data_IF_383234644216
#
_entry.id   IF_383234644216
#
_cell.length_a   1.000
_cell.length_b   1.000
_cell.length_c   1.000
_cell.angle_alpha   90.00
_cell.angle_beta   90.00
_cell.angle_gamma   90.00
#
_symmetry.space_group_name_H-M   'P 1'
#
loop_
_entity.id
_entity.type
_entity.pdbx_description
1 polymer ?
2 non-polymer ?
3 water ?
#
# COMPACT_ATOMS: atom_id res chain seq x y z
N UNK A 12 17.28 -17.06 10.03
CA UNK A 12 16.75 -15.71 9.83
C UNK A 12 16.36 -15.08 11.16
N UNK A 13 17.15 -14.10 11.61
CA UNK A 13 16.86 -13.46 12.89
C UNK A 13 15.58 -12.66 12.81
N UNK A 14 14.83 -12.58 13.91
CA UNK A 14 13.59 -11.80 13.89
C UNK A 14 13.88 -10.32 13.68
N UNK A 15 12.93 -9.64 13.07
CA UNK A 15 13.11 -8.20 12.91
C UNK A 15 12.85 -7.47 14.22
N UNK A 16 13.67 -6.48 14.56
CA UNK A 16 13.55 -5.82 15.85
C UNK A 16 12.39 -4.84 15.88
N UNK A 17 11.66 -4.83 16.99
CA UNK A 17 10.67 -3.80 17.22
C UNK A 17 11.34 -2.56 17.80
N UNK A 18 11.04 -1.39 17.25
CA UNK A 18 11.66 -0.14 17.66
C UNK A 18 10.63 0.70 18.37
N UNK A 19 10.97 1.16 19.58
CA UNK A 19 10.19 2.14 20.34
C UNK A 19 10.70 3.54 20.01
N UNK A 20 9.82 4.36 19.43
CA UNK A 20 10.17 5.71 19.04
C UNK A 20 9.60 6.78 19.96
N UNK A 21 8.55 6.47 20.71
CA UNK A 21 7.83 7.45 21.50
C UNK A 21 6.92 6.69 22.45
N UNK A 22 6.80 7.20 23.67
CA UNK A 22 6.13 6.47 24.74
C UNK A 22 4.63 6.77 24.73
N UNK A 23 3.84 5.75 25.08
CA UNK A 23 2.39 5.83 25.08
C UNK A 23 1.89 7.00 25.94
N UNK A 24 0.68 7.48 25.61
CA UNK A 24 0.05 8.66 26.23
C UNK A 24 0.93 9.89 25.98
N UNK A 29 -6.75 8.68 24.51
CA UNK A 29 -6.22 8.21 23.22
C UNK A 29 -6.24 6.69 23.03
N UNK A 30 -6.09 6.26 21.78
CA UNK A 30 -6.10 4.86 21.41
C UNK A 30 -4.89 4.53 20.54
N UNK A 31 -4.33 3.35 20.74
CA UNK A 31 -3.17 2.92 19.98
C UNK A 31 -3.47 1.61 19.27
N UNK A 32 -2.98 1.49 18.04
CA UNK A 32 -3.22 0.34 17.18
C UNK A 32 -2.08 0.22 16.18
N UNK A 33 -1.94 -0.97 15.61
CA UNK A 33 -0.84 -1.26 14.71
C UNK A 33 -1.37 -1.43 13.28
N UNK A 34 -0.55 -1.02 12.31
CA UNK A 34 -0.90 -1.06 10.89
C UNK A 34 0.25 -1.75 10.16
N UNK A 35 -0.07 -2.78 9.39
CA UNK A 35 0.90 -3.48 8.55
C UNK A 35 0.61 -3.12 7.08
N UNK A 36 1.68 -2.98 6.29
CA UNK A 36 1.58 -2.76 4.84
C UNK A 36 2.52 -3.72 4.15
N UNK A 37 2.02 -4.51 3.21
CA UNK A 37 2.78 -5.67 2.73
C UNK A 37 2.35 -6.07 1.33
N UNK A 38 3.29 -6.01 0.38
CA UNK A 38 3.10 -6.55 -0.96
C UNK A 38 3.62 -7.99 -0.94
N UNK A 39 2.70 -8.96 -1.02
CA UNK A 39 3.02 -10.37 -0.80
C UNK A 39 3.70 -11.04 -1.99
N UNK A 40 3.73 -10.38 -3.16
CA UNK A 40 4.19 -10.91 -4.44
C UNK A 40 3.29 -12.05 -4.90
N UNK A 41 2.39 -11.75 -5.83
CA UNK A 41 1.42 -12.74 -6.25
C UNK A 41 2.09 -13.82 -7.11
N UNK A 42 1.44 -14.98 -7.15
CA UNK A 42 1.96 -16.12 -7.90
C UNK A 42 2.20 -15.77 -9.37
N UNK A 43 1.29 -15.01 -9.98
CA UNK A 43 1.42 -14.68 -11.41
C UNK A 43 2.79 -14.08 -11.74
N UNK A 44 3.31 -13.22 -10.88
CA UNK A 44 4.57 -12.54 -11.16
C UNK A 44 5.79 -13.27 -10.60
N UNK A 45 5.58 -14.31 -9.79
CA UNK A 45 6.71 -14.98 -9.14
C UNK A 45 7.25 -16.05 -10.09
N UNK A 46 8.03 -15.60 -11.07
CA UNK A 46 8.52 -16.44 -12.14
C UNK A 46 10.04 -16.46 -12.17
N UNK A 47 10.60 -17.49 -12.82
CA UNK A 47 12.04 -17.60 -12.98
C UNK A 47 12.60 -16.43 -13.78
N UNK A 48 11.81 -15.89 -14.71
CA UNK A 48 12.31 -14.81 -15.55
C UNK A 48 12.59 -13.56 -14.72
N UNK A 49 11.70 -13.25 -13.77
CA UNK A 49 11.88 -12.09 -12.91
C UNK A 49 12.75 -12.41 -11.70
N UNK A 50 12.78 -13.66 -11.22
CA UNK A 50 13.45 -14.00 -9.97
C UNK A 50 14.27 -15.27 -10.13
N UNK A 51 15.13 -15.29 -11.16
CA UNK A 51 15.95 -16.44 -11.46
C UNK A 51 16.92 -16.82 -10.36
N UNK A 52 17.25 -15.89 -9.47
CA UNK A 52 18.12 -16.19 -8.34
C UNK A 52 17.41 -16.94 -7.23
N UNK A 53 16.12 -17.13 -7.31
CA UNK A 53 15.39 -17.86 -6.28
C UNK A 53 14.97 -19.21 -6.84
N UNK A 54 15.30 -20.31 -6.18
CA UNK A 54 14.92 -21.64 -6.69
C UNK A 54 13.42 -21.74 -6.92
N UNK A 55 13.05 -22.49 -7.96
CA UNK A 55 11.63 -22.63 -8.32
C UNK A 55 10.83 -23.19 -7.15
N UNK A 56 11.39 -24.15 -6.40
CA UNK A 56 10.68 -24.71 -5.26
C UNK A 56 10.42 -23.67 -4.18
N UNK A 57 11.25 -22.63 -4.10
CA UNK A 57 11.04 -21.56 -3.15
C UNK A 57 10.15 -20.45 -3.70
N UNK A 58 9.99 -20.37 -5.03
CA UNK A 58 9.02 -19.45 -5.62
C UNK A 58 7.61 -20.03 -5.62
N UNK A 59 7.48 -21.36 -5.69
CA UNK A 59 6.17 -22.00 -5.78
C UNK A 59 5.24 -21.52 -4.67
N UNK A 60 3.97 -21.29 -5.04
CA UNK A 60 3.02 -20.65 -4.12
C UNK A 60 2.70 -21.55 -2.92
N UNK A 61 2.61 -22.87 -3.13
CA UNK A 61 2.28 -23.74 -2.02
C UNK A 61 3.35 -23.70 -0.94
N UNK A 62 4.60 -23.41 -1.32
CA UNK A 62 5.67 -23.16 -0.37
C UNK A 62 5.62 -21.71 0.14
N UNK A 63 5.55 -20.73 -0.76
CA UNK A 63 5.71 -19.33 -0.39
C UNK A 63 4.57 -18.82 0.49
N UNK A 64 3.34 -19.27 0.22
CA UNK A 64 2.20 -18.81 1.00
C UNK A 64 2.36 -19.11 2.48
N UNK A 65 3.13 -20.14 2.85
CA UNK A 65 3.37 -20.41 4.27
C UNK A 65 4.17 -19.28 4.91
N UNK A 66 5.28 -18.89 4.27
CA UNK A 66 6.03 -17.74 4.76
C UNK A 66 5.22 -16.45 4.77
N UNK A 67 4.39 -16.25 3.74
CA UNK A 67 3.56 -15.04 3.71
C UNK A 67 2.58 -15.04 4.88
N UNK A 68 1.89 -16.16 5.11
CA UNK A 68 0.99 -16.24 6.26
C UNK A 68 1.74 -16.12 7.58
N UNK A 69 2.93 -16.71 7.66
CA UNK A 69 3.75 -16.58 8.86
C UNK A 69 4.11 -15.12 9.14
N UNK A 70 4.53 -14.38 8.10
CA UNK A 70 4.86 -12.98 8.26
C UNK A 70 3.66 -12.20 8.76
N UNK A 71 2.49 -12.44 8.18
CA UNK A 71 1.28 -11.73 8.57
C UNK A 71 0.86 -12.08 10.00
N UNK A 72 0.92 -13.37 10.34
CA UNK A 72 0.50 -13.76 11.70
C UNK A 72 1.47 -13.20 12.74
N UNK A 73 2.77 -13.24 12.47
CA UNK A 73 3.77 -12.73 13.42
C UNK A 73 3.63 -11.23 13.65
N UNK A 74 3.38 -10.46 12.57
CA UNK A 74 3.17 -9.03 12.71
C UNK A 74 1.95 -8.71 13.57
N UNK A 75 0.89 -9.51 13.44
CA UNK A 75 -0.27 -9.45 14.35
C UNK A 75 -0.91 -8.06 14.38
N UNK A 76 -0.97 -7.40 13.23
CA UNK A 76 -1.39 -6.01 13.18
C UNK A 76 -2.89 -5.88 13.36
N UNK A 77 -3.32 -4.80 14.04
CA UNK A 77 -4.74 -4.49 14.18
C UNK A 77 -5.40 -4.23 12.82
N UNK A 78 -4.63 -3.66 11.89
CA UNK A 78 -5.08 -3.30 10.56
C UNK A 78 -4.00 -3.77 9.58
N UNK A 79 -4.41 -4.45 8.51
CA UNK A 79 -3.48 -5.05 7.55
C UNK A 79 -3.85 -4.58 6.15
N UNK A 80 -2.89 -3.96 5.45
CA UNK A 80 -3.05 -3.58 4.05
C UNK A 80 -2.12 -4.44 3.19
N UNK A 81 -2.71 -5.29 2.34
CA UNK A 81 -1.94 -6.16 1.44
C UNK A 81 -2.13 -5.72 0.00
N UNK A 82 -1.06 -5.80 -0.80
CA UNK A 82 -1.13 -5.67 -2.24
C UNK A 82 -0.76 -7.01 -2.90
N UNK A 83 -1.17 -7.15 -4.17
CA UNK A 83 -0.92 -8.37 -4.94
C UNK A 83 -1.58 -9.59 -4.29
N UNK A 84 -2.77 -9.38 -3.74
CA UNK A 84 -3.61 -10.46 -3.27
C UNK A 84 -4.38 -11.01 -4.46
N UNK A 85 -4.11 -12.27 -4.84
CA UNK A 85 -4.87 -12.88 -5.92
C UNK A 85 -6.29 -13.19 -5.45
N UNK A 86 -7.26 -12.94 -6.36
CA UNK A 86 -8.68 -13.04 -6.03
C UNK A 86 -9.01 -14.34 -5.30
N UNK A 87 -8.69 -15.48 -5.91
CA UNK A 87 -9.06 -16.76 -5.30
C UNK A 87 -8.34 -16.96 -3.97
N UNK A 88 -7.09 -16.54 -3.86
CA UNK A 88 -6.36 -16.67 -2.60
C UNK A 88 -6.98 -15.81 -1.50
N UNK A 89 -7.55 -14.65 -1.86
CA UNK A 89 -8.26 -13.86 -0.85
C UNK A 89 -9.35 -14.69 -0.18
N UNK A 90 -10.18 -15.37 -0.98
CA UNK A 90 -11.31 -16.11 -0.45
C UNK A 90 -10.96 -17.48 0.12
N UNK A 91 -9.86 -18.10 -0.32
CA UNK A 91 -9.56 -19.43 0.16
C UNK A 91 -8.34 -19.51 1.09
N UNK A 92 -7.48 -18.48 1.10
CA UNK A 92 -6.33 -18.47 2.00
C UNK A 92 -6.43 -17.33 3.01
N UNK A 93 -6.30 -16.08 2.57
CA UNK A 93 -6.09 -14.97 3.49
C UNK A 93 -7.29 -14.76 4.40
N UNK A 94 -8.49 -14.64 3.81
CA UNK A 94 -9.62 -14.27 4.65
C UNK A 94 -10.02 -15.40 5.59
N UNK A 95 -10.09 -16.67 5.14
CA UNK A 95 -10.43 -17.73 6.11
C UNK A 95 -9.43 -17.86 7.23
N UNK A 96 -8.13 -17.72 6.94
CA UNK A 96 -7.13 -17.83 7.99
C UNK A 96 -7.17 -16.63 8.93
N UNK A 97 -7.32 -15.42 8.37
CA UNK A 97 -7.36 -14.24 9.23
C UNK A 97 -8.67 -14.15 10.01
N UNK A 98 -9.77 -14.70 9.48
CA UNK A 98 -11.01 -14.77 10.27
C UNK A 98 -10.80 -15.54 11.56
N UNK A 99 -9.93 -16.56 11.53
CA UNK A 99 -9.60 -17.30 12.74
C UNK A 99 -8.71 -16.50 13.69
N UNK A 100 -8.00 -15.49 13.20
CA UNK A 100 -7.26 -14.58 14.07
C UNK A 100 -8.09 -13.35 14.47
N UNK A 101 -9.40 -13.37 14.23
CA UNK A 101 -10.26 -12.27 14.65
C UNK A 101 -10.40 -11.12 13.68
N UNK A 102 -10.07 -11.32 12.40
CA UNK A 102 -10.20 -10.26 11.40
C UNK A 102 -11.44 -10.47 10.54
N UNK A 103 -11.96 -9.35 10.03
CA UNK A 103 -12.72 -9.31 8.79
C UNK A 103 -11.91 -8.54 7.77
N UNK A 104 -12.33 -8.58 6.50
CA UNK A 104 -11.54 -7.96 5.46
C UNK A 104 -12.40 -7.40 4.35
N UNK A 105 -11.79 -6.48 3.57
CA UNK A 105 -12.37 -6.00 2.33
C UNK A 105 -11.32 -6.12 1.22
N UNK A 106 -11.73 -6.74 0.11
CA UNK A 106 -10.84 -7.00 -1.03
C UNK A 106 -11.50 -6.49 -2.30
N UNK A 107 -10.66 -6.01 -3.23
CA UNK A 107 -11.13 -5.72 -4.55
C UNK A 107 -10.01 -6.06 -5.54
N UNK A 108 -10.30 -6.81 -6.60
CA UNK A 108 -9.27 -7.07 -7.61
C UNK A 108 -9.14 -5.90 -8.58
N UNK A 109 -8.01 -5.85 -9.26
CA UNK A 109 -7.95 -5.03 -10.47
C UNK A 109 -8.84 -5.63 -11.56
N UNK A 110 -9.05 -4.87 -12.65
CA UNK A 110 -9.51 -5.38 -13.94
C UNK A 110 -10.93 -5.94 -13.92
N UNK A 111 -11.78 -5.50 -12.99
CA UNK A 111 -13.16 -5.97 -12.97
C UNK A 111 -13.86 -5.73 -14.31
N UNK A 112 -13.58 -4.59 -14.95
CA UNK A 112 -14.26 -4.27 -16.20
C UNK A 112 -13.69 -5.02 -17.40
N UNK A 113 -12.52 -5.65 -17.26
CA UNK A 113 -11.94 -6.40 -18.37
C UNK A 113 -12.63 -7.74 -18.56
N UNK A 114 -12.81 -8.12 -19.81
CA UNK A 114 -13.37 -9.43 -20.16
C UNK A 114 -12.27 -10.47 -20.06
N UNK A 115 -12.60 -11.60 -19.44
CA UNK A 115 -11.63 -12.69 -19.29
C UNK A 115 -12.39 -13.93 -18.85
N UNK A 116 -11.70 -15.08 -18.91
CA UNK A 116 -12.32 -16.33 -18.54
C UNK A 116 -12.50 -16.42 -17.02
N UNK A 117 -13.28 -17.43 -16.60
CA UNK A 117 -13.43 -17.72 -15.17
C UNK A 117 -12.09 -18.03 -14.53
N UNK A 118 -11.25 -18.80 -15.24
CA UNK A 118 -9.95 -19.19 -14.69
C UNK A 118 -9.07 -17.97 -14.47
N UNK A 119 -9.00 -17.09 -15.46
CA UNK A 119 -8.16 -15.89 -15.35
C UNK A 119 -8.67 -14.99 -14.25
N UNK A 120 -9.99 -14.86 -14.11
CA UNK A 120 -10.55 -14.01 -13.06
C UNK A 120 -10.06 -14.44 -11.68
N UNK A 121 -9.88 -15.75 -11.47
CA UNK A 121 -9.41 -16.23 -10.18
C UNK A 121 -8.02 -15.72 -9.85
N UNK A 122 -7.23 -15.38 -10.86
CA UNK A 122 -5.83 -15.10 -10.65
C UNK A 122 -5.49 -13.62 -10.80
N UNK A 123 -6.48 -12.75 -11.01
CA UNK A 123 -6.25 -11.31 -10.98
C UNK A 123 -5.96 -10.88 -9.54
N UNK A 124 -4.95 -10.06 -9.34
CA UNK A 124 -4.62 -9.60 -7.99
C UNK A 124 -5.23 -8.23 -7.70
N UNK A 125 -5.32 -7.91 -6.41
CA UNK A 125 -5.83 -6.64 -5.97
C UNK A 125 -5.30 -6.29 -4.58
N UNK A 126 -6.01 -5.39 -3.91
CA UNK A 126 -5.66 -4.88 -2.61
C UNK A 126 -6.70 -5.35 -1.59
N UNK A 127 -6.23 -5.71 -0.39
CA UNK A 127 -7.09 -6.12 0.71
C UNK A 127 -6.76 -5.30 1.95
N UNK A 128 -7.79 -4.95 2.72
CA UNK A 128 -7.62 -4.34 4.04
C UNK A 128 -8.31 -5.24 5.04
N UNK A 129 -7.54 -5.73 6.03
CA UNK A 129 -8.08 -6.48 7.15
C UNK A 129 -8.02 -5.63 8.42
N UNK A 130 -8.96 -5.90 9.32
CA UNK A 130 -9.06 -5.19 10.58
C UNK A 130 -9.63 -6.15 11.60
N UNK A 131 -9.14 -6.07 12.84
CA UNK A 131 -9.65 -6.92 13.93
C UNK A 131 -11.00 -6.40 14.39
N UNK A 132 -12.01 -7.27 14.31
CA UNK A 132 -13.37 -6.87 14.59
C UNK A 132 -13.59 -6.51 16.06
N UNK A 133 -12.74 -7.03 16.96
CA UNK A 133 -12.91 -6.63 18.35
C UNK A 133 -12.53 -5.16 18.57
N UNK A 134 -11.83 -4.54 17.63
CA UNK A 134 -11.41 -3.15 17.75
C UNK A 134 -12.02 -2.19 16.74
N UNK A 135 -12.46 -2.68 15.58
CA UNK A 135 -13.04 -1.82 14.57
C UNK A 135 -14.30 -2.45 14.00
N UNK A 136 -15.20 -1.59 13.54
CA UNK A 136 -16.42 -1.98 12.87
C UNK A 136 -16.44 -1.26 11.53
N UNK A 137 -16.58 -2.01 10.44
CA UNK A 137 -16.60 -1.43 9.11
C UNK A 137 -17.90 -0.66 8.90
N UNK A 138 -17.81 0.58 8.44
CA UNK A 138 -19.01 1.35 8.11
C UNK A 138 -19.15 1.59 6.61
N UNK A 139 -18.06 1.77 5.88
CA UNK A 139 -18.11 1.91 4.42
C UNK A 139 -16.91 1.24 3.79
N UNK A 140 -17.08 0.79 2.54
CA UNK A 140 -16.00 0.21 1.75
C UNK A 140 -16.08 0.78 0.33
N UNK A 141 -14.93 1.03 -0.30
CA UNK A 141 -14.91 1.68 -1.60
C UNK A 141 -13.72 1.20 -2.41
N UNK A 142 -13.90 1.10 -3.73
CA UNK A 142 -12.80 0.79 -4.64
C UNK A 142 -12.59 2.00 -5.54
N UNK A 143 -11.34 2.43 -5.69
CA UNK A 143 -11.02 3.57 -6.53
C UNK A 143 -10.31 3.03 -7.77
N UNK A 144 -10.98 3.14 -8.92
CA UNK A 144 -10.46 2.71 -10.20
C UNK A 144 -9.72 3.87 -10.86
N UNK A 145 -8.40 3.78 -10.93
CA UNK A 145 -7.62 4.87 -11.51
C UNK A 145 -7.94 5.07 -12.99
N UNK A 146 -8.23 3.99 -13.72
CA UNK A 146 -8.47 4.15 -15.16
C UNK A 146 -9.78 4.88 -15.43
N UNK A 147 -10.81 4.61 -14.63
CA UNK A 147 -12.08 5.33 -14.79
C UNK A 147 -11.94 6.79 -14.40
N UNK A 148 -11.24 7.07 -13.29
CA UNK A 148 -11.08 8.46 -12.87
C UNK A 148 -10.24 9.23 -13.89
N UNK A 149 -9.17 8.60 -14.41
CA UNK A 149 -8.37 9.26 -15.44
C UNK A 149 -9.20 9.57 -16.67
N UNK A 150 -10.05 8.62 -17.05
CA UNK A 150 -10.86 8.76 -18.26
C UNK A 150 -11.87 9.88 -18.13
N UNK A 151 -12.45 10.02 -16.95
CA UNK A 151 -13.43 11.06 -16.66
C UNK A 151 -12.80 12.45 -16.55
N UNK A 152 -11.48 12.54 -16.37
CA UNK A 152 -10.78 13.82 -16.27
C UNK A 152 -9.77 14.01 -17.40
N UNK A 153 -10.02 13.42 -18.56
CA UNK A 153 -9.05 13.41 -19.64
C UNK A 153 -9.32 14.45 -20.71
N UNK A 154 -10.37 15.24 -20.57
CA UNK A 154 -10.71 16.22 -21.59
C UNK A 154 -9.57 17.21 -21.80
N UNK A 155 -9.12 17.33 -23.05
CA UNK A 155 -8.06 18.27 -23.36
C UNK A 155 -6.66 17.80 -23.04
N UNK A 156 -6.49 16.53 -22.66
CA UNK A 156 -5.17 15.94 -22.40
C UNK A 156 -5.09 14.57 -23.08
N UNK A 157 -4.40 14.49 -24.22
CA UNK A 157 -4.10 13.20 -24.82
C UNK A 157 -3.29 12.31 -23.90
N UNK A 158 -2.36 12.91 -23.14
CA UNK A 158 -1.54 12.14 -22.23
C UNK A 158 -2.36 11.46 -21.15
N UNK A 159 -3.38 12.15 -20.63
CA UNK A 159 -4.27 11.53 -19.63
C UNK A 159 -4.92 10.28 -20.20
N UNK A 160 -5.42 10.35 -21.44
CA UNK A 160 -6.07 9.19 -22.04
C UNK A 160 -5.04 8.12 -22.42
N UNK A 161 -3.96 8.52 -23.11
CA UNK A 161 -3.03 7.54 -23.65
C UNK A 161 -2.25 6.82 -22.56
N UNK A 162 -1.71 7.59 -21.60
CA UNK A 162 -0.76 7.06 -20.62
C UNK A 162 -1.41 6.70 -19.29
N UNK A 163 -2.38 7.47 -18.83
CA UNK A 163 -2.93 7.23 -17.49
C UNK A 163 -4.13 6.31 -17.54
N UNK A 164 -5.09 6.62 -18.41
CA UNK A 164 -6.29 5.81 -18.54
C UNK A 164 -5.99 4.34 -18.82
N UNK A 165 -4.92 4.07 -19.57
CA UNK A 165 -4.60 2.72 -20.02
C UNK A 165 -4.00 1.85 -18.93
N UNK A 166 -3.81 2.38 -17.71
CA UNK A 166 -3.25 1.60 -16.60
C UNK A 166 -4.36 1.23 -15.61
N UNK A 167 -4.51 -0.06 -15.39
CA UNK A 167 -5.53 -0.79 -14.65
C UNK A 167 -5.41 -0.71 -13.11
N UNK A 168 -4.57 0.15 -12.56
CA UNK A 168 -4.28 0.05 -11.12
C UNK A 168 -5.46 0.56 -10.28
N UNK A 169 -5.51 0.10 -9.03
CA UNK A 169 -6.61 0.43 -8.13
C UNK A 169 -6.08 0.74 -6.73
N UNK A 170 -6.96 1.37 -5.93
CA UNK A 170 -6.81 1.38 -4.50
C UNK A 170 -8.16 1.11 -3.86
N UNK A 171 -8.13 0.70 -2.59
CA UNK A 171 -9.35 0.48 -1.82
C UNK A 171 -9.27 1.30 -0.55
N UNK A 172 -10.44 1.54 0.04
CA UNK A 172 -10.50 2.29 1.29
C UNK A 172 -11.70 1.82 2.09
N UNK A 173 -11.54 1.80 3.40
CA UNK A 173 -12.62 1.49 4.32
C UNK A 173 -12.73 2.62 5.33
N UNK A 174 -13.95 2.89 5.76
CA UNK A 174 -14.18 3.76 6.88
C UNK A 174 -14.49 2.85 8.06
N UNK A 175 -13.78 3.04 9.17
CA UNK A 175 -13.89 2.17 10.33
C UNK A 175 -14.35 2.96 11.54
N UNK A 176 -15.26 2.39 12.33
CA UNK A 176 -15.55 2.87 13.67
C UNK A 176 -14.46 2.37 14.62
N UNK A 177 -13.73 3.30 15.24
CA UNK A 177 -12.76 2.94 16.26
C UNK A 177 -13.52 2.77 17.58
N UNK A 178 -13.50 1.56 18.13
CA UNK A 178 -14.32 1.28 19.31
C UNK A 178 -13.88 2.12 20.51
N UNK A 179 -14.87 2.60 21.27
CA UNK A 179 -14.59 3.51 22.39
C UNK A 179 -13.65 2.90 23.42
N UNK A 180 -13.71 1.59 23.62
CA UNK A 180 -12.91 0.92 24.65
C UNK A 180 -11.41 0.98 24.35
N UNK A 181 -11.03 1.31 23.12
CA UNK A 181 -9.62 1.55 22.82
C UNK A 181 -9.12 2.86 23.42
N UNK A 182 -10.02 3.76 23.81
CA UNK A 182 -9.63 5.03 24.41
C UNK A 182 -9.68 4.94 25.94
N UNK A 194 -18.91 8.67 18.44
CA UNK A 194 -18.54 7.58 17.55
C UNK A 194 -17.35 7.97 16.66
N UNK A 195 -16.17 7.45 17.00
CA UNK A 195 -14.92 7.84 16.33
C UNK A 195 -14.68 7.02 15.08
N UNK A 196 -14.26 7.70 14.01
CA UNK A 196 -14.06 7.07 12.72
C UNK A 196 -12.63 7.25 12.22
N UNK A 197 -12.18 6.27 11.45
CA UNK A 197 -10.86 6.28 10.84
C UNK A 197 -11.01 5.74 9.43
N UNK A 198 -10.20 6.28 8.54
CA UNK A 198 -10.18 5.82 7.16
C UNK A 198 -8.82 5.21 6.87
N UNK A 199 -8.85 3.98 6.37
CA UNK A 199 -7.67 3.27 5.96
C UNK A 199 -7.75 3.09 4.46
N UNK A 200 -6.70 3.50 3.76
CA UNK A 200 -6.65 3.42 2.31
C UNK A 200 -5.42 2.63 1.94
N UNK A 201 -5.54 1.90 0.83
CA UNK A 201 -4.51 0.94 0.41
C UNK A 201 -4.49 0.94 -1.10
N UNK A 202 -3.34 1.29 -1.70
CA UNK A 202 -3.26 1.36 -3.15
C UNK A 202 -1.97 0.71 -3.63
N UNK A 203 -1.98 0.35 -4.90
CA UNK A 203 -0.82 -0.25 -5.57
C UNK A 203 -0.72 0.43 -6.93
N UNK A 204 0.28 1.31 -7.07
CA UNK A 204 0.42 2.17 -8.26
C UNK A 204 1.16 1.44 -9.38
N UNK A 205 1.02 1.98 -10.59
CA UNK A 205 1.80 1.52 -11.74
C UNK A 205 3.27 1.50 -11.38
N UNK A 206 4.00 0.54 -11.97
CA UNK A 206 5.36 0.22 -11.55
C UNK A 206 6.45 0.87 -12.39
N UNK A 207 6.18 1.14 -13.68
CA UNK A 207 7.22 1.42 -14.67
C UNK A 207 7.99 2.71 -14.33
N UNK A 208 9.31 2.64 -14.17
CA UNK A 208 10.08 3.84 -13.81
C UNK A 208 10.02 4.94 -14.86
N UNK A 209 9.63 4.62 -16.10
CA UNK A 209 9.50 5.65 -17.12
C UNK A 209 8.18 6.40 -17.03
N UNK A 210 7.36 6.11 -16.03
CA UNK A 210 6.00 6.62 -15.95
C UNK A 210 5.75 7.31 -14.62
N UNK A 211 6.69 8.14 -14.19
CA UNK A 211 6.52 8.91 -12.96
C UNK A 211 5.28 9.79 -13.03
N UNK A 212 4.90 10.23 -14.23
CA UNK A 212 3.68 11.02 -14.40
C UNK A 212 2.44 10.21 -14.04
N UNK A 213 2.37 8.96 -14.50
CA UNK A 213 1.25 8.09 -14.15
C UNK A 213 1.20 7.86 -12.63
N UNK A 214 2.34 7.55 -12.03
CA UNK A 214 2.38 7.29 -10.58
C UNK A 214 1.88 8.50 -9.80
N UNK A 215 2.33 9.70 -10.17
CA UNK A 215 1.91 10.92 -9.47
C UNK A 215 0.43 11.20 -9.69
N UNK A 216 -0.05 11.07 -10.93
CA UNK A 216 -1.46 11.32 -11.18
C UNK A 216 -2.32 10.29 -10.46
N UNK A 217 -1.91 9.01 -10.48
CA UNK A 217 -2.66 8.00 -9.72
C UNK A 217 -2.70 8.35 -8.23
N UNK A 218 -1.60 8.88 -7.69
CA UNK A 218 -1.59 9.24 -6.27
C UNK A 218 -2.55 10.39 -5.99
N UNK A 219 -2.54 11.42 -6.84
CA UNK A 219 -3.44 12.54 -6.63
C UNK A 219 -4.90 12.13 -6.83
N UNK A 220 -5.14 11.26 -7.81
CA UNK A 220 -6.48 10.72 -8.03
C UNK A 220 -6.97 9.98 -6.80
N UNK A 221 -6.10 9.15 -6.21
CA UNK A 221 -6.49 8.38 -5.03
C UNK A 221 -6.79 9.30 -3.86
N UNK A 222 -5.92 10.28 -3.62
CA UNK A 222 -6.09 11.16 -2.47
C UNK A 222 -7.34 12.03 -2.64
N UNK A 223 -7.59 12.53 -3.86
CA UNK A 223 -8.78 13.35 -4.03
C UNK A 223 -10.05 12.51 -3.94
N UNK A 224 -10.01 11.26 -4.40
CA UNK A 224 -11.17 10.39 -4.25
C UNK A 224 -11.39 9.99 -2.79
N UNK A 225 -10.32 9.78 -2.02
CA UNK A 225 -10.46 9.54 -0.59
C UNK A 225 -11.09 10.75 0.08
N UNK A 226 -10.66 11.96 -0.31
CA UNK A 226 -11.25 13.19 0.23
C UNK A 226 -12.74 13.25 -0.03
N UNK A 227 -13.19 12.79 -1.21
CA UNK A 227 -14.62 12.71 -1.49
C UNK A 227 -15.31 11.66 -0.62
N UNK A 228 -14.60 10.58 -0.28
CA UNK A 228 -15.19 9.61 0.63
C UNK A 228 -15.49 10.23 1.99
N UNK A 229 -14.62 11.16 2.44
CA UNK A 229 -14.84 11.87 3.70
C UNK A 229 -16.16 12.61 3.70
N UNK A 230 -16.35 13.43 2.68
CA UNK A 230 -17.49 14.32 2.61
C UNK A 230 -18.79 13.53 2.68
N UNK A 231 -18.89 12.45 1.92
CA UNK A 231 -20.07 11.60 1.97
C UNK A 231 -19.96 10.65 3.16
N UNK A 232 -19.69 11.21 4.34
CA UNK A 232 -19.53 10.43 5.58
C UNK A 232 -19.58 11.35 6.81
N UNK A 245 -10.42 16.57 9.67
CA UNK A 245 -11.78 16.10 9.98
C UNK A 245 -11.72 14.69 10.56
N UNK A 246 -11.47 13.73 9.69
CA UNK A 246 -11.42 12.31 10.05
C UNK A 246 -10.01 11.82 9.75
N UNK A 247 -9.35 11.12 10.69
CA UNK A 247 -7.97 10.69 10.45
C UNK A 247 -7.86 9.71 9.29
N UNK A 248 -6.71 9.75 8.63
CA UNK A 248 -6.42 8.89 7.50
C UNK A 248 -5.14 8.13 7.76
N UNK A 249 -5.15 6.82 7.50
CA UNK A 249 -3.94 6.02 7.37
C UNK A 249 -3.89 5.53 5.93
N UNK A 250 -2.84 5.93 5.20
CA UNK A 250 -2.70 5.61 3.79
C UNK A 250 -1.52 4.66 3.61
N UNK A 251 -1.82 3.40 3.28
CA UNK A 251 -0.82 2.39 2.97
C UNK A 251 -0.74 2.24 1.45
N UNK A 252 0.47 2.04 0.92
CA UNK A 252 0.53 1.88 -0.52
C UNK A 252 1.89 1.39 -0.97
N UNK A 253 1.89 0.51 -1.97
CA UNK A 253 3.04 0.28 -2.83
C UNK A 253 2.95 1.38 -3.89
N UNK A 254 3.65 2.49 -3.64
CA UNK A 254 3.63 3.62 -4.55
C UNK A 254 4.60 3.47 -5.71
N UNK A 255 5.50 2.48 -5.66
CA UNK A 255 6.50 2.29 -6.70
C UNK A 255 7.27 3.59 -6.94
N UNK A 256 7.44 4.38 -5.87
CA UNK A 256 8.03 5.70 -5.92
C UNK A 256 9.06 5.81 -4.81
N UNK A 257 10.27 6.25 -5.18
CA UNK A 257 11.34 6.43 -4.23
C UNK A 257 11.10 7.69 -3.40
N UNK A 258 11.77 7.83 -2.24
CA UNK A 258 11.45 8.96 -1.35
C UNK A 258 11.68 10.32 -1.99
N UNK A 259 12.59 10.46 -2.94
CA UNK A 259 12.83 11.74 -3.60
C UNK A 259 11.79 12.09 -4.66
N UNK A 260 10.72 11.31 -4.79
CA UNK A 260 9.84 11.41 -5.95
C UNK A 260 8.77 12.49 -5.77
N UNK A 261 8.12 12.83 -6.88
CA UNK A 261 7.00 13.75 -6.82
C UNK A 261 5.83 13.24 -5.99
N UNK A 262 5.55 11.93 -6.04
CA UNK A 262 4.40 11.44 -5.27
C UNK A 262 4.68 11.57 -3.77
N UNK A 263 5.91 11.29 -3.33
CA UNK A 263 6.19 11.37 -1.89
C UNK A 263 6.19 12.82 -1.44
N UNK A 264 6.74 13.72 -2.26
CA UNK A 264 6.63 15.14 -1.96
C UNK A 264 5.16 15.58 -1.88
N UNK A 265 4.33 15.12 -2.82
CA UNK A 265 2.91 15.49 -2.81
C UNK A 265 2.24 15.00 -1.53
N UNK A 266 2.51 13.76 -1.12
CA UNK A 266 1.91 13.23 0.08
C UNK A 266 2.48 13.87 1.34
N UNK A 267 3.75 14.29 1.30
CA UNK A 267 4.43 14.78 2.49
C UNK A 267 4.31 16.29 2.71
N UNK A 268 4.12 17.07 1.65
CA UNK A 268 4.05 18.52 1.77
C UNK A 268 2.67 19.07 1.48
N UNK A 269 1.65 18.21 1.40
CA UNK A 269 0.30 18.68 1.19
C UNK A 269 0.05 19.24 -0.19
N UNK A 270 0.88 18.90 -1.16
CA UNK A 270 0.68 19.42 -2.50
C UNK A 270 1.96 19.37 -3.31
N UNK A 271 1.81 19.77 -4.57
CA UNK A 271 2.91 19.72 -5.53
C UNK A 271 2.61 20.74 -6.63
N UNK A 272 3.66 21.37 -7.15
CA UNK A 272 3.47 22.31 -8.24
C UNK A 272 3.00 21.57 -9.48
N UNK A 273 2.16 22.22 -10.29
CA UNK A 273 1.70 21.52 -11.47
C UNK A 273 2.81 21.33 -12.49
N UNK A 274 3.88 22.13 -12.43
CA UNK A 274 4.99 21.96 -13.35
C UNK A 274 6.10 21.06 -12.77
N UNK A 275 5.78 20.22 -11.79
CA UNK A 275 6.78 19.30 -11.27
C UNK A 275 7.32 18.42 -12.41
N UNK A 276 8.62 18.12 -12.35
CA UNK A 276 9.27 17.46 -13.47
C UNK A 276 8.73 16.05 -13.68
N UNK A 277 8.17 15.43 -12.63
CA UNK A 277 7.66 14.06 -12.77
C UNK A 277 6.45 13.99 -13.69
N UNK A 278 5.82 15.12 -14.01
CA UNK A 278 4.74 15.17 -14.99
C UNK A 278 5.25 15.10 -16.42
N UNK A 279 6.53 15.38 -16.64
CA UNK A 279 7.24 15.15 -17.90
C UNK A 279 6.68 15.93 -19.09
N UNK A 280 5.69 16.80 -18.90
CA UNK A 280 4.75 17.35 -19.92
C UNK A 280 3.65 16.31 -20.19
N UNK A 281 2.39 16.72 -20.08
CA UNK A 281 1.98 18.10 -19.81
C UNK A 281 2.08 18.51 -18.32
N UNK A 282 3.18 19.18 -17.96
CA UNK A 282 3.35 19.69 -16.61
C UNK A 282 2.21 20.66 -16.25
N UNK A 283 2.13 21.78 -16.96
CA UNK A 283 1.18 22.83 -16.61
C UNK A 283 -0.26 22.54 -17.08
N UNK A 284 -0.62 21.27 -17.29
CA UNK A 284 -1.94 20.96 -17.81
C UNK A 284 -3.04 21.27 -16.79
N UNK A 285 -4.15 21.80 -17.30
CA UNK A 285 -5.24 22.25 -16.45
C UNK A 285 -6.09 21.10 -15.89
N UNK A 286 -6.07 19.93 -16.53
CA UNK A 286 -6.87 18.80 -16.06
C UNK A 286 -6.44 18.29 -14.69
N UNK A 287 -5.19 18.55 -14.30
CA UNK A 287 -4.71 18.10 -13.00
C UNK A 287 -5.39 18.81 -11.84
N UNK A 288 -5.84 20.06 -12.05
CA UNK A 288 -6.42 20.83 -10.96
C UNK A 288 -7.76 20.26 -10.49
N UNK A 289 -8.37 19.37 -11.27
CA UNK A 289 -9.58 18.68 -10.83
C UNK A 289 -9.34 17.88 -9.57
N UNK A 290 -8.10 17.43 -9.34
CA UNK A 290 -7.76 16.63 -8.17
C UNK A 290 -7.27 17.47 -6.99
N UNK A 291 -7.43 18.79 -7.07
CA UNK A 291 -7.01 19.68 -5.98
C UNK A 291 -8.14 19.93 -4.98
N UNK A 302 -0.28 25.11 -8.40
CA UNK A 302 -0.02 24.13 -7.35
C UNK A 302 -1.24 23.25 -7.05
N UNK A 303 -1.03 21.94 -7.01
CA UNK A 303 -2.10 20.98 -6.74
C UNK A 303 -1.99 20.53 -5.29
N UNK A 304 -3.02 20.77 -4.49
CA UNK A 304 -2.95 20.61 -3.05
C UNK A 304 -3.97 19.60 -2.54
N UNK A 305 -3.69 19.07 -1.36
CA UNK A 305 -4.65 18.24 -0.63
C UNK A 305 -4.66 18.68 0.83
N UNK A 306 -5.84 18.59 1.45
CA UNK A 306 -6.00 19.04 2.81
C UNK A 306 -5.47 18.10 3.86
N UNK A 307 -5.15 16.86 3.49
CA UNK A 307 -4.52 15.99 4.47
C UNK A 307 -3.18 16.58 4.87
N UNK A 308 -2.67 16.13 6.02
CA UNK A 308 -1.39 16.59 6.53
C UNK A 308 -0.68 15.33 6.99
N UNK A 309 -0.15 14.60 6.02
CA UNK A 309 0.37 13.27 6.24
C UNK A 309 1.87 13.30 6.49
N UNK A 310 2.33 12.37 7.31
CA UNK A 310 3.75 12.07 7.46
C UNK A 310 3.93 10.57 7.26
N UNK A 311 5.14 10.20 6.86
CA UNK A 311 5.47 8.79 6.69
C UNK A 311 5.83 8.17 8.03
N UNK A 312 5.30 6.98 8.32
CA UNK A 312 5.60 6.32 9.58
C UNK A 312 7.08 5.94 9.68
N UNK A 313 7.67 5.55 8.55
CA UNK A 313 9.11 5.36 8.42
C UNK A 313 9.69 6.60 7.75
N UNK A 314 10.72 7.20 8.36
CA UNK A 314 11.08 8.54 7.89
C UNK A 314 12.51 8.74 7.39
N UNK A 315 13.49 8.09 8.00
CA UNK A 315 14.86 8.46 7.65
C UNK A 315 15.64 7.28 7.12
N UNK A 316 15.07 6.58 6.13
CA UNK A 316 15.61 5.31 5.68
C UNK A 316 15.81 4.35 6.84
N UNK A 317 14.95 4.48 7.87
CA UNK A 317 15.00 3.52 8.97
C UNK A 317 14.96 2.10 8.42
N UNK A 318 14.16 1.86 7.40
CA UNK A 318 14.37 0.73 6.50
C UNK A 318 15.07 1.24 5.26
N UNK A 319 16.25 0.71 4.91
CA UNK A 319 16.96 1.24 3.74
C UNK A 319 16.30 0.87 2.42
N UNK A 320 15.38 -0.09 2.43
CA UNK A 320 14.61 -0.46 1.24
C UNK A 320 13.38 -1.22 1.70
N UNK A 321 12.33 -1.18 0.89
CA UNK A 321 11.18 -2.03 1.11
C UNK A 321 10.99 -3.04 -0.01
N UNK A 322 11.60 -2.81 -1.18
CA UNK A 322 11.62 -3.76 -2.29
C UNK A 322 13.08 -4.13 -2.50
N UNK A 323 13.37 -5.43 -2.55
CA UNK A 323 14.76 -5.89 -2.52
C UNK A 323 14.92 -6.98 -3.57
N UNK A 324 15.40 -6.61 -4.75
CA UNK A 324 15.67 -7.54 -5.84
C UNK A 324 17.07 -7.32 -6.36
N UNK A 325 17.55 -8.25 -7.18
CA UNK A 325 18.90 -8.11 -7.74
C UNK A 325 19.03 -6.79 -8.50
N UNK A 326 18.06 -6.48 -9.36
CA UNK A 326 18.15 -5.29 -10.21
C UNK A 326 17.71 -4.01 -9.53
N UNK A 327 16.90 -4.07 -8.47
CA UNK A 327 16.31 -2.87 -7.88
C UNK A 327 16.13 -3.07 -6.38
N UNK A 328 16.69 -2.13 -5.61
CA UNK A 328 16.50 -2.05 -4.17
C UNK A 328 16.15 -0.61 -3.83
N UNK A 329 15.07 -0.41 -3.08
CA UNK A 329 14.68 0.94 -2.72
C UNK A 329 13.41 0.93 -1.88
N UNK A 330 13.16 2.08 -1.25
CA UNK A 330 11.94 2.32 -0.48
C UNK A 330 10.86 2.76 -1.46
N UNK A 331 9.83 1.93 -1.65
CA UNK A 331 8.73 2.28 -2.56
C UNK A 331 7.38 1.95 -1.91
N UNK A 332 7.41 1.45 -0.68
CA UNK A 332 6.22 1.12 0.10
C UNK A 332 6.14 2.04 1.31
N UNK A 333 4.93 2.47 1.68
CA UNK A 333 4.82 3.52 2.70
C UNK A 333 3.58 3.32 3.55
N UNK A 334 3.65 3.82 4.78
CA UNK A 334 2.48 4.04 5.62
C UNK A 334 2.48 5.51 6.00
N UNK A 335 1.50 6.25 5.49
CA UNK A 335 1.28 7.66 5.81
C UNK A 335 0.09 7.79 6.76
N UNK A 336 0.16 8.78 7.65
CA UNK A 336 -0.87 8.97 8.65
C UNK A 336 -1.11 10.47 8.88
N UNK A 337 -2.31 10.79 9.33
CA UNK A 337 -2.68 12.18 9.64
C UNK A 337 -1.89 12.65 10.85
N UNK A 338 -0.89 13.51 10.63
CA UNK A 338 0.01 13.91 11.71
C UNK A 338 -0.65 14.82 12.74
N UNK A 339 -1.76 15.48 12.39
CA UNK A 339 -2.48 16.26 13.40
C UNK A 339 -3.41 15.41 14.25
N UNK A 340 -3.52 14.11 13.98
CA UNK A 340 -4.36 13.23 14.77
C UNK A 340 -3.61 12.10 15.44
N UNK A 341 -2.45 11.70 14.93
CA UNK A 341 -1.76 10.51 15.41
C UNK A 341 -0.27 10.77 15.62
N UNK A 342 0.27 10.09 16.63
CA UNK A 342 1.69 9.96 16.87
C UNK A 342 2.16 8.58 16.43
N UNK A 343 3.42 8.47 16.07
CA UNK A 343 4.07 7.18 15.87
C UNK A 343 4.75 6.77 17.18
N UNK A 344 4.29 5.66 17.76
CA UNK A 344 4.90 5.11 18.96
C UNK A 344 5.99 4.08 18.67
N UNK A 345 6.00 3.51 17.47
CA UNK A 345 7.02 2.52 17.16
C UNK A 345 6.86 2.02 15.75
N UNK A 346 7.94 1.40 15.27
CA UNK A 346 7.94 0.73 13.97
C UNK A 346 8.72 -0.58 14.09
N UNK A 347 8.49 -1.46 13.12
CA UNK A 347 9.28 -2.68 12.99
C UNK A 347 10.51 -2.37 12.14
N UNK A 348 11.68 -2.54 12.73
CA UNK A 348 12.93 -2.27 12.04
C UNK A 348 13.19 -3.23 10.90
N UNK A 349 14.21 -2.95 10.10
CA UNK A 349 14.50 -3.79 8.94
C UNK A 349 15.15 -5.10 9.36
N UNK A 350 15.07 -6.06 8.45
CA UNK A 350 15.86 -7.27 8.59
C UNK A 350 17.34 -6.92 8.65
N UNK A 351 18.05 -7.51 9.62
CA UNK A 351 19.46 -7.19 9.84
C UNK A 351 20.25 -7.29 8.53
N UNK A 352 20.80 -6.19 8.01
CA UNK A 352 21.50 -6.27 6.73
C UNK A 352 22.78 -7.08 6.79
N UNK A 353 23.42 -7.20 7.96
CA UNK A 353 24.62 -8.02 8.06
C UNK A 353 24.30 -9.50 7.85
N UNK A 354 23.07 -9.92 8.14
CA UNK A 354 22.66 -11.28 7.86
C UNK A 354 22.51 -11.51 6.36
N UNK A 355 21.90 -10.54 5.64
CA UNK A 355 21.83 -10.64 4.19
C UNK A 355 23.22 -10.71 3.58
N UNK A 356 24.16 -9.98 4.16
CA UNK A 356 25.54 -9.98 3.68
C UNK A 356 26.21 -11.31 3.98
N UNK A 357 26.09 -11.79 5.22
CA UNK A 357 26.67 -13.06 5.61
C UNK A 357 26.20 -14.18 4.68
N UNK A 358 24.94 -14.14 4.25
CA UNK A 358 24.33 -15.20 3.47
C UNK A 358 24.28 -14.89 1.98
N UNK A 359 25.00 -13.87 1.51
CA UNK A 359 25.13 -13.58 0.08
C UNK A 359 23.77 -13.47 -0.60
N UNK A 360 22.83 -12.82 0.08
CA UNK A 360 21.47 -12.64 -0.44
C UNK A 360 21.41 -11.26 -1.08
N UNK A 361 21.36 -11.24 -2.40
CA UNK A 361 21.35 -10.04 -3.22
C UNK A 361 19.98 -9.70 -3.77
N UNK A 362 18.97 -10.52 -3.48
CA UNK A 362 17.64 -10.29 -3.98
C UNK A 362 16.66 -11.22 -3.31
N UNK A 363 15.40 -10.82 -3.33
CA UNK A 363 14.30 -11.61 -2.77
C UNK A 363 13.26 -11.81 -3.88
N UNK A 364 12.39 -12.82 -3.75
CA UNK A 364 12.29 -13.77 -2.63
C UNK A 364 13.47 -14.71 -2.54
N UNK A 365 13.44 -15.48 -1.46
CA UNK A 365 14.50 -16.35 -0.98
C UNK A 365 13.79 -17.49 -0.27
N UNK A 366 14.43 -18.66 -0.14
CA UNK A 366 13.79 -19.75 0.63
C UNK A 366 13.24 -19.32 1.97
N UNK A 367 13.82 -18.31 2.61
CA UNK A 367 13.32 -17.88 3.92
C UNK A 367 12.78 -16.45 3.91
N UNK A 368 12.62 -15.84 2.73
CA UNK A 368 11.99 -14.53 2.60
C UNK A 368 10.98 -14.63 1.48
N UNK A 369 9.68 -14.70 1.79
CA UNK A 369 8.69 -15.14 0.80
C UNK A 369 8.19 -14.06 -0.16
N UNK A 370 8.70 -12.84 -0.09
CA UNK A 370 8.30 -11.80 -1.03
C UNK A 370 9.52 -10.98 -1.42
N UNK A 371 9.41 -10.27 -2.54
CA UNK A 371 10.45 -9.30 -2.88
C UNK A 371 10.23 -7.97 -2.18
N UNK A 372 9.17 -7.84 -1.38
CA UNK A 372 8.99 -6.69 -0.52
C UNK A 372 9.10 -7.13 0.93
N UNK A 373 9.61 -6.22 1.78
CA UNK A 373 9.55 -6.40 3.21
C UNK A 373 8.32 -5.69 3.77
N UNK A 374 7.72 -6.30 4.78
CA UNK A 374 6.56 -5.71 5.45
C UNK A 374 6.95 -4.42 6.17
N UNK A 375 5.96 -3.53 6.29
CA UNK A 375 6.03 -2.35 7.13
C UNK A 375 5.04 -2.53 8.26
N UNK A 376 5.43 -2.14 9.47
CA UNK A 376 4.57 -2.33 10.63
C UNK A 376 4.85 -1.17 11.57
N UNK A 377 3.79 -0.45 11.96
CA UNK A 377 3.93 0.71 12.81
C UNK A 377 2.80 0.73 13.83
N UNK A 378 3.09 1.24 15.01
CA UNK A 378 2.07 1.45 16.03
C UNK A 378 1.78 2.94 16.10
N UNK A 379 0.52 3.31 15.88
CA UNK A 379 0.08 4.69 15.94
C UNK A 379 -0.76 4.93 17.19
N UNK A 380 -0.80 6.18 17.59
CA UNK A 380 -1.57 6.60 18.75
C UNK A 380 -2.52 7.70 18.29
N UNK A 381 -3.81 7.37 18.24
CA UNK A 381 -4.83 8.28 17.73
C UNK A 381 -5.39 9.14 18.86
N UNK A 382 -5.42 10.45 18.66
CA UNK A 382 -5.86 11.41 19.67
C UNK A 382 -7.15 12.08 19.24
N UNK A 383 -8.25 11.97 20.01
CA UNK A 383 -9.50 12.68 19.68
C UNK A 383 -9.31 14.19 19.59
X LIG B 1 6.22 -2.89 -6.67
X LIG B 1 6.04 -3.97 -7.72
X LIG B 1 4.75 -3.69 -8.51
X LIG B 1 6.08 -5.42 -7.26
X LIG B 1 7.27 -3.81 -8.72
X LIG B 1 8.48 -3.22 -8.29
X LIG B 1 9.51 -3.16 -9.38
X LIG B 1 9.28 -1.99 -10.21
X LIG B 1 10.95 -3.00 -8.91
X LIG B 1 11.54 -4.24 -8.53
X LIG B 1 11.63 -2.36 -10.10
X LIG B 1 11.95 -3.34 -11.07
X LIG B 1 10.51 -1.46 -10.65
X LIG B 1 10.63 -0.06 -10.20
X LIG B 1 11.66 0.76 -10.86
X LIG B 1 11.85 2.18 -10.49
X LIG B 1 11.04 2.78 -9.51
X LIG B 1 10.00 1.97 -8.83
X LIG B 1 9.80 0.55 -9.19
X LIG B 1 12.35 0.25 -11.71
X LIG B 1 11.28 4.18 -9.20
#
# INVERSE_FOLDING_TARGET
>A
MLDNLAVHPEQLPPRPWITLKERDQILPSASFTVMCYNVLCDKYATRQLYGYCPSWALNWEYRKKGIMEEIVNCDADIISLQEVETEQYFTLFLPALKERGYDGFFSPKSRAKIMSEQERKHVDGCAIFFKTEKFTLVQKHTVEFNQVAMANSDGSEAMLNRVMTKDNIGVAVVLEVHKELFGAGMKPIHAADKQLLIVANAHMHWDPEYSDVKLIQTMMFVSEVKNILEKASSRPGSPTADPNSIPLVLCADLNSLPDSGVVEYLSNGGVADNHKDFKELRYNECLMNFSCNGKNGSSEGRITHGFQLKSAYENNLMPYTNYTFDFKGVIDYIFYSKTHMNVLGVLGPLDPQWLVENNITGCPHPHIPSDHFSLLTQLELHPPLLPLVNGVHLPNRR
>B hetero
1 C5P O3P P O1P O2P O5' C5' C4' O4' C3' O3' C2' O2' C1' N1 C2 N3 C4 C5 C6 O2 N4
#
